data_IF_956902825105
#
_entry.id   IF_956902825105
#
_cell.length_a   1.000
_cell.length_b   1.000
_cell.length_c   1.000
_cell.angle_alpha   90.00
_cell.angle_beta   90.00
_cell.angle_gamma   90.00
#
_symmetry.space_group_name_H-M   'P 1'
#
loop_
_entity.id
_entity.type
_entity.pdbx_description
1 polymer ?
#
# COMPACT_ATOMS: atom_id res chain seq x y z
N UNK A 1 2.41 10.61 13.42
CA UNK A 1 3.02 8.64 13.80
C UNK A 1 4.31 8.35 14.53
N UNK A 2 3.85 8.10 15.61
CA UNK A 2 5.36 7.21 16.89
C UNK A 2 6.23 7.19 15.63
N UNK A 3 7.46 7.32 15.76
CA UNK A 3 8.59 6.98 15.62
C UNK A 3 8.17 5.58 14.68
N UNK A 4 8.25 4.97 13.28
CA UNK A 4 8.34 3.68 12.96
C UNK A 4 9.21 3.01 12.96
N UNK A 5 9.42 2.45 13.20
CA UNK A 5 10.79 1.26 13.24
C UNK A 5 11.35 0.99 12.00
N UNK A 6 11.17 1.85 10.93
CA UNK A 6 11.22 1.32 9.30
C UNK A 6 12.99 1.69 9.18
N UNK A 7 13.93 1.19 9.76
CA UNK A 7 15.39 1.69 9.63
C UNK A 7 16.04 0.66 8.95
N UNK A 8 15.80 0.02 8.50
CA UNK A 8 16.53 -1.57 7.78
C UNK A 8 16.36 -1.91 6.57
N UNK A 9 17.40 -2.15 5.64
CA UNK A 9 17.16 -3.11 4.16
C UNK A 9 15.66 -3.49 4.58
N UNK A 10 14.46 -3.74 3.56
CA UNK A 10 13.12 -4.36 4.19
C UNK A 10 13.47 -5.38 2.62
N UNK A 11 13.34 -6.74 3.06
CA UNK A 11 12.56 -7.63 2.51
C UNK A 11 11.09 -7.50 1.87
N UNK A 12 10.76 -7.33 0.95
CA UNK A 12 9.47 -7.69 1.09
C UNK A 12 8.83 -8.81 1.44
N UNK A 13 8.07 -8.95 2.20
CA UNK A 13 7.52 -9.79 3.02
C UNK A 13 6.11 -10.37 1.99
N UNK A 14 4.87 -9.85 1.53
CA UNK A 14 4.58 -10.13 0.59
C UNK A 14 4.47 -9.44 -0.57
N UNK A 15 3.96 -10.34 -2.06
CA UNK A 15 3.91 -9.16 -3.42
C UNK A 15 2.47 -9.82 -3.72
N UNK A 16 1.66 -9.03 -3.94
CA UNK A 16 0.26 -8.72 -4.59
C UNK A 16 0.42 -7.48 -5.78
N UNK A 17 -0.67 -8.46 -6.52
CA UNK A 17 -1.36 -7.65 -7.75
C UNK A 17 -2.91 -7.67 -7.43
N UNK A 18 -3.48 -6.18 -8.52
CA UNK A 18 -5.19 -5.44 -8.18
C UNK A 18 -5.21 -5.73 -9.72
N UNK A 19 -6.04 -6.33 -10.28
CA UNK A 19 -6.44 -6.61 -11.39
C UNK A 19 -8.03 -6.50 -11.40
N UNK A 20 -8.73 -6.07 -12.54
CA UNK A 20 -10.04 -5.51 -12.67
C UNK A 20 -10.80 -6.45 -13.84
N UNK A 21 -12.12 -6.54 -13.56
CA UNK A 21 -13.04 -7.57 -14.39
C UNK A 21 -14.35 -6.80 -15.07
N UNK A 22 -14.66 -6.30 -13.99
CA UNK A 22 -15.39 -5.07 -14.59
C UNK A 22 -16.11 -4.72 -12.58
N UNK A 23 -15.85 -3.42 -12.46
CA UNK A 23 -17.00 -1.92 -12.65
C UNK A 23 -16.11 -0.41 -12.37
N UNK A 24 -15.68 0.84 -13.32
CA UNK A 24 -15.85 0.79 -14.33
C UNK A 24 -14.60 1.06 -14.65
N UNK A 25 -14.42 0.99 -15.94
CA UNK A 25 -12.70 0.24 -16.53
C UNK A 25 -11.59 1.37 -16.65
N UNK A 26 -10.48 0.55 -16.39
CA UNK A 26 -9.11 0.97 -16.87
C UNK A 26 -8.17 0.20 -16.52
N UNK A 27 -6.61 0.26 -16.42
CA UNK A 27 -5.77 -0.32 -16.35
C UNK A 27 -5.61 -0.55 -14.47
N UNK A 28 -5.01 -2.00 -15.04
CA UNK A 28 -4.59 -2.29 -13.04
C UNK A 28 -3.92 -1.22 -12.50
N UNK A 29 -4.26 -1.24 -11.03
CA UNK A 29 -4.49 0.09 -10.39
C UNK A 29 -2.73 0.03 -9.98
N UNK A 30 -1.73 1.01 -10.07
CA UNK A 30 -0.90 1.35 -9.62
C UNK A 30 -0.60 0.98 -8.13
N UNK A 31 -1.25 1.12 -7.35
CA UNK A 31 -1.49 1.01 -5.85
C UNK A 31 -2.78 0.78 -5.19
N UNK A 32 -3.36 -0.13 -5.15
CA UNK A 32 -4.62 -0.45 -4.59
C UNK A 32 -4.70 -0.63 -2.53
N UNK A 33 -4.74 0.25 -2.02
CA UNK A 33 -4.74 0.53 -0.67
C UNK A 33 -5.87 0.12 0.00
N UNK A 34 -7.51 -0.19 -0.54
CA UNK A 34 -8.86 -0.81 0.09
C UNK A 34 -8.00 -2.00 -0.25
N UNK A 35 -7.91 -2.85 -1.04
CA UNK A 35 -7.35 -4.01 -1.48
C UNK A 35 -6.65 -4.94 -0.09
N UNK A 36 -5.70 -3.69 0.23
CA UNK A 36 -4.48 -3.96 1.31
C UNK A 36 -5.23 -4.28 3.06
N UNK A 37 -6.17 -3.47 3.10
CA UNK A 37 -7.21 -3.66 4.01
C UNK A 37 -7.30 -4.89 4.13
N UNK A 38 -7.82 -5.85 3.79
CA UNK A 38 -8.22 -7.69 3.63
C UNK A 38 -6.45 -8.14 3.33
N UNK A 39 -5.71 -8.03 2.79
CA UNK A 39 -4.81 -8.65 2.93
C UNK A 39 -3.21 -8.22 4.04
N UNK A 40 -3.70 -7.21 4.43
CA UNK A 40 -2.46 -6.80 5.86
C UNK A 40 -2.87 -8.12 6.97
N UNK A 41 -3.98 -8.06 7.63
CA UNK A 41 -4.30 -8.67 8.68
C UNK A 41 -4.34 -10.20 8.36
N UNK A 42 -4.35 -10.69 7.08
CA UNK A 42 -4.49 -12.12 6.94
C UNK A 42 -2.49 -12.59 6.58
N UNK A 43 -1.73 -11.97 6.16
CA UNK A 43 -0.70 -12.00 5.93
C UNK A 43 0.11 -11.75 7.37
N UNK A 44 0.14 -10.59 8.16
CA UNK A 44 -0.12 -10.60 9.43
C UNK A 44 0.03 -11.55 10.28
N UNK A 45 -1.34 -12.41 10.26
CA UNK A 45 -1.51 -13.63 11.06
C UNK A 45 -0.71 -14.87 10.67
N UNK A 46 -0.74 -14.71 9.06
CA UNK A 46 0.54 -16.04 9.01
C UNK A 46 1.72 -15.62 8.98
N UNK A 47 2.47 -14.54 9.32
CA UNK A 47 3.79 -14.16 9.31
C UNK A 47 4.28 -14.00 10.69
N UNK A 48 3.23 -14.46 11.84
CA UNK A 48 3.56 -13.56 13.05
C UNK A 48 4.21 -12.09 12.99
N UNK A 49 3.41 -11.49 12.32
CA UNK A 49 4.19 -9.46 12.48
C UNK A 49 3.26 -8.59 12.51
N UNK A 50 3.06 -7.88 13.32
CA UNK A 50 2.44 -6.24 13.51
C UNK A 50 2.97 -5.78 12.53
N UNK A 51 3.90 -5.68 11.79
CA UNK A 51 4.42 -4.77 11.02
C UNK A 51 4.95 -5.40 10.18
N UNK A 52 4.32 -4.79 8.50
CA UNK A 52 4.68 -5.56 7.15
C UNK A 52 5.35 -4.26 6.26
N UNK A 53 5.74 -5.59 4.81
CA UNK A 53 6.04 -4.47 4.25
C UNK A 53 5.67 -5.15 2.96
N UNK A 54 4.69 -4.56 2.05
CA UNK A 54 4.41 -5.28 0.80
C UNK A 54 4.44 -4.24 -0.04
N UNK A 55 4.95 -5.35 -1.45
CA UNK A 55 4.33 -4.73 -2.56
C UNK A 55 3.67 -4.91 -3.78
N UNK A 56 3.35 -3.94 -4.44
CA UNK A 56 2.03 -4.34 -5.21
C UNK A 56 3.14 -3.68 -6.28
N UNK A 57 3.06 -5.36 -7.36
CA UNK A 57 3.84 -5.42 -8.25
C UNK A 57 2.88 -5.19 -9.59
N UNK A 58 2.64 -4.60 -9.82
CA UNK A 58 1.59 -3.55 -11.02
C UNK A 58 3.21 -3.17 -11.80
N UNK A 59 2.49 -2.88 -13.40
CA UNK A 59 3.82 -1.79 -14.17
C UNK A 59 4.54 -0.60 -13.35
N UNK A 60 3.64 0.15 -12.73
CA UNK A 60 4.16 1.45 -11.63
C UNK A 60 4.68 1.06 -10.59
N UNK A 61 4.19 -0.05 -10.13
CA UNK A 61 4.38 -0.64 -8.62
C UNK A 61 4.32 0.44 -7.59
N UNK A 62 4.49 -0.22 -6.23
CA UNK A 62 4.70 0.53 -5.29
C UNK A 62 4.74 -0.15 -3.61
N UNK A 63 5.43 -0.05 -2.92
CA UNK A 63 5.75 -0.49 -1.82
C UNK A 63 4.76 0.39 -0.39
N UNK A 64 4.08 -0.44 0.34
CA UNK A 64 3.79 -0.23 1.21
C UNK A 64 4.31 -0.69 2.90
N UNK A 65 4.05 0.61 3.82
CA UNK A 65 4.26 -0.16 5.37
C UNK A 65 3.24 -0.22 5.90
N UNK A 66 2.78 -1.20 6.05
CA UNK A 66 1.67 -1.40 7.23
C UNK A 66 1.94 -1.99 8.67
N UNK A 67 0.96 -1.67 9.71
CA UNK A 67 0.77 -2.10 10.66
C UNK A 67 -0.15 -2.15 11.25
N UNK A 68 -0.68 -3.73 11.71
CA UNK A 68 -1.76 -4.08 12.56
C UNK A 68 -1.61 -3.32 13.89
N UNK A 69 -2.74 -2.75 13.88
CA UNK A 69 -3.01 -2.33 15.67
C UNK A 69 -4.75 -2.86 16.15
N UNK A 70 -4.69 -4.02 16.97
CA UNK A 70 -6.37 -4.00 17.42
C UNK A 70 -7.17 -4.66 16.04
N UNK A 71 -8.06 -3.65 15.84
CA UNK A 71 -9.46 -3.91 14.54
C UNK A 71 -8.76 -2.82 12.98
N UNK A 72 -7.64 -1.97 13.98
CA UNK A 72 -7.31 -1.06 12.70
C UNK A 72 -5.85 -1.50 11.99
N UNK A 73 -5.44 -1.00 10.81
CA UNK A 73 -4.94 -1.23 10.07
C UNK A 73 -4.17 0.61 9.50
N UNK A 74 -2.79 0.69 9.56
CA UNK A 74 -2.24 1.65 9.64
C UNK A 74 -1.37 1.78 8.22
N UNK A 75 -1.10 2.40 7.02
CA UNK A 75 -0.88 2.19 5.82
C UNK A 75 0.25 3.39 5.59
N UNK A 76 1.18 3.31 5.31
CA UNK A 76 2.00 4.64 4.97
C UNK A 76 2.89 4.04 3.46
N UNK A 77 3.52 5.02 2.54
CA UNK A 77 4.15 5.13 1.21
C UNK A 77 4.92 6.30 1.35
N UNK A 78 5.76 6.28 0.16
CA UNK A 78 6.49 7.44 -0.15
C UNK A 78 5.95 8.07 -1.53
N UNK A 79 5.67 9.31 -0.85
CA UNK A 79 4.75 10.05 -2.16
C UNK A 79 6.17 10.95 -2.74
N UNK A 80 6.18 11.16 -4.33
CA UNK A 80 6.50 11.91 -5.35
C UNK A 80 5.82 13.35 -5.65
N UNK A 81 5.98 14.47 -5.70
CA UNK A 81 5.77 15.49 -5.83
C UNK A 81 5.53 15.38 -7.63
N UNK A 82 4.46 15.15 -8.76
CA UNK A 82 4.48 15.21 -9.94
C UNK A 82 4.56 16.81 -10.85
N UNK A 83 3.81 17.69 -9.98
CA UNK A 83 3.56 18.97 -11.19
C UNK A 83 2.68 19.74 -10.08
N UNK A 84 3.13 20.99 -9.82
CA UNK A 84 2.05 22.10 -9.01
C UNK A 84 1.60 22.62 -10.09
N UNK A 85 0.45 23.52 -9.96
CA UNK A 85 -0.58 24.05 -11.27
C UNK A 85 -1.57 25.15 -10.47
N UNK A 86 -2.15 26.33 -10.57
CA UNK A 86 -2.99 26.77 -10.66
C UNK A 86 -4.63 26.04 -10.79
N UNK A 87 -5.46 26.37 -10.59
CA UNK A 87 -6.81 25.99 -11.29
C UNK A 87 -7.75 27.29 -11.13
N UNK A 88 -8.13 27.84 -12.38
CA UNK A 88 -9.06 28.76 -12.33
C UNK A 88 -10.44 28.16 -12.51
N UNK A 89 -11.65 28.19 -11.56
CA UNK A 89 -12.83 28.29 -11.95
C UNK A 89 -13.40 29.39 -11.73
N UNK A 90 -14.45 29.28 -12.78
CA UNK A 90 -15.63 30.08 -12.99
C UNK A 90 -16.70 30.21 -12.14
#
# INVERSE_FOLDING_TARGET
MKNSSFGGQFIKQYVVDAFTDKVFHGNQSAVCGSGHCHIIPYWANRLNKDELVAYQASRRGGTLFCRCEGKKIYMAGKAALFSIDELFVD
#
